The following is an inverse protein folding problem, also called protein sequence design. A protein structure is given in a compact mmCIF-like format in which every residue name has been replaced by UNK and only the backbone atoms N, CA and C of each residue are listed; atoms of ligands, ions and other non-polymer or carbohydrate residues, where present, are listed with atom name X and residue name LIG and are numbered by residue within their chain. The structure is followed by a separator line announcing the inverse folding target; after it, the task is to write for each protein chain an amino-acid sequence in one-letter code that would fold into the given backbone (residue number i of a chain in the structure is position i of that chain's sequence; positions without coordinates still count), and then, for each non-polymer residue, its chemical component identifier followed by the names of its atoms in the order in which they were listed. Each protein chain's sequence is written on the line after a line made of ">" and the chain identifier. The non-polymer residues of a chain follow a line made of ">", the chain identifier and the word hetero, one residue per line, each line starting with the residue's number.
data_IF_313772661867
#
_entry.id   IF_313772661867
#
_cell.length_a   1.000
_cell.length_b   1.000
_cell.length_c   1.000
_cell.angle_alpha   90.00
_cell.angle_beta   90.00
_cell.angle_gamma   90.00
#
_symmetry.space_group_name_H-M   'P 1'
#
loop_
_entity.id
_entity.type
_entity.pdbx_description
1 polymer ?
#
# COMPACT_ATOMS: atom_id res chain seq x y z
N UNK A 1 -44.40 56.64 -11.97
CA UNK A 1 -44.44 55.46 -12.12
C UNK A 1 -43.25 55.22 -12.88
N UNK A 2 -42.60 54.34 -11.67
CA UNK A 2 -40.94 54.33 -11.63
C UNK A 2 -40.90 52.67 -12.12
N UNK A 3 -41.03 52.07 -13.44
CA UNK A 3 -40.78 50.39 -13.39
C UNK A 3 -39.35 50.19 -12.68
N UNK A 4 -39.35 49.25 -11.72
CA UNK A 4 -38.11 48.63 -10.95
C UNK A 4 -37.95 46.93 -12.33
N UNK A 5 -36.89 47.36 -13.09
CA UNK A 5 -36.58 45.81 -13.69
C UNK A 5 -35.99 44.85 -13.01
N UNK A 6 -36.49 44.11 -12.61
CA UNK A 6 -35.37 43.02 -12.08
C UNK A 6 -34.93 42.11 -12.95
N UNK A 7 -33.48 42.29 -12.88
CA UNK A 7 -32.45 41.49 -13.62
C UNK A 7 -32.52 40.18 -12.88
N UNK A 8 -32.84 39.22 -13.29
CA UNK A 8 -32.43 37.59 -12.85
C UNK A 8 -31.00 36.90 -13.30
N UNK A 9 -30.52 37.04 -12.71
CA UNK A 9 -28.67 36.49 -12.95
C UNK A 9 -28.85 34.71 -12.63
N UNK A 10 -28.54 34.06 -13.49
CA UNK A 10 -28.89 32.62 -13.76
C UNK A 10 -27.80 32.31 -13.55
N UNK A 11 -26.76 31.86 -12.47
CA UNK A 11 -25.85 31.33 -12.44
C UNK A 11 -25.75 29.85 -12.65
N UNK A 12 -25.03 29.54 -13.80
CA UNK A 12 -25.06 28.07 -14.63
C UNK A 12 -24.19 27.62 -13.38
N UNK A 13 -23.91 26.86 -12.51
CA UNK A 13 -22.91 26.10 -11.84
C UNK A 13 -22.20 25.06 -13.22
N UNK A 14 -20.81 25.65 -13.30
CA UNK A 14 -20.12 24.14 -14.04
C UNK A 14 -19.65 23.55 -13.01
N UNK A 15 -20.59 22.30 -13.19
CA UNK A 15 -19.93 20.67 -12.40
C UNK A 15 -18.79 20.26 -13.52
N UNK A 16 -17.52 20.74 -13.06
CA UNK A 16 -16.27 20.02 -13.17
C UNK A 16 -16.62 18.83 -12.88
N UNK A 17 -16.84 17.90 -13.66
CA UNK A 17 -16.22 16.46 -13.92
C UNK A 17 -14.49 16.30 -13.77
N UNK A 18 -14.20 15.62 -12.52
CA UNK A 18 -12.64 15.32 -12.27
C UNK A 18 -12.16 14.03 -13.13
N UNK A 19 -11.89 14.24 -14.16
CA UNK A 19 -11.49 12.90 -15.13
C UNK A 19 -10.46 12.39 -14.05
N UNK A 20 -10.70 10.93 -13.56
CA UNK A 20 -9.42 10.28 -12.96
C UNK A 20 -8.52 9.96 -13.87
N UNK A 21 -7.77 10.41 -14.28
CA UNK A 21 -6.61 10.02 -14.82
C UNK A 21 -6.22 8.59 -14.22
N UNK A 22 -5.84 7.77 -15.33
CA UNK A 22 -6.00 6.39 -14.78
C UNK A 22 -4.41 5.93 -14.24
N UNK A 23 -4.53 5.73 -12.96
CA UNK A 23 -2.71 5.35 -12.60
C UNK A 23 -2.03 3.90 -12.81
N UNK A 24 -1.32 4.36 -13.71
CA UNK A 24 -0.56 3.05 -14.86
C UNK A 24 0.32 2.25 -14.03
N UNK A 25 1.07 2.46 -12.72
CA UNK A 25 2.43 1.77 -12.24
C UNK A 25 1.62 1.57 -10.95
N UNK A 26 0.72 0.39 -10.58
CA UNK A 26 0.16 -0.07 -9.45
C UNK A 26 0.44 -1.53 -9.72
N UNK A 27 0.99 -1.88 -8.23
CA UNK A 27 1.87 -2.95 -8.16
C UNK A 27 1.41 -3.79 -6.73
N UNK A 28 1.70 -5.39 -6.72
CA UNK A 28 1.69 -6.24 -5.60
C UNK A 28 0.00 -5.81 -5.05
N UNK A 29 -1.14 -6.28 -6.09
CA UNK A 29 -2.25 -6.30 -5.74
C UNK A 29 -2.19 -7.55 -4.53
N UNK A 30 -3.58 -6.89 -3.85
CA UNK A 30 -3.56 -8.24 -2.60
C UNK A 30 -5.57 -7.76 -2.58
N UNK A 31 -6.30 -8.98 -2.35
CA UNK A 31 -8.04 -8.52 -1.86
C UNK A 31 -8.21 -9.37 -0.87
N UNK A 32 -8.94 -9.12 -0.23
CA UNK A 32 -10.44 -9.54 0.73
C UNK A 32 -11.74 -9.74 0.48
N UNK A 33 -11.59 -9.94 -1.18
CA UNK A 33 -13.28 -10.33 -1.52
C UNK A 33 -14.30 -8.91 -1.38
N UNK A 34 -13.80 -7.54 -0.66
CA UNK A 34 -14.05 -6.57 -0.36
C UNK A 34 -13.42 -5.06 -1.25
N UNK A 35 -12.32 -5.46 -0.97
CA UNK A 35 -11.20 -4.40 -1.15
C UNK A 35 -9.73 -4.94 -2.01
N UNK A 36 -9.32 -4.09 -2.74
CA UNK A 36 -8.23 -4.53 -2.73
C UNK A 36 -7.00 -3.28 -2.30
N UNK A 37 -6.22 -3.81 -1.61
CA UNK A 37 -5.08 -2.97 -1.51
C UNK A 37 -3.56 -3.38 -2.05
N UNK A 38 -2.64 -2.46 -2.70
CA UNK A 38 -1.48 -2.25 -3.48
C UNK A 38 -0.66 -1.40 -3.32
N UNK A 39 0.20 -1.19 -4.44
CA UNK A 39 2.04 -0.61 -3.75
C UNK A 39 1.55 0.43 -5.43
N UNK A 40 1.61 2.02 -4.56
CA UNK A 40 1.83 2.92 -5.70
C UNK A 40 3.13 4.01 -5.25
N UNK A 41 3.72 4.87 -6.08
CA UNK A 41 4.96 5.75 -5.65
C UNK A 41 5.54 5.33 -4.63
N UNK A 42 5.49 4.05 -3.63
CA UNK A 42 6.26 3.83 -2.55
C UNK A 42 5.61 3.47 -1.44
N UNK A 43 4.36 3.87 -1.64
CA UNK A 43 3.15 3.83 -0.52
C UNK A 43 1.84 2.98 -0.74
N UNK A 44 1.11 2.33 0.48
CA UNK A 44 0.10 1.34 0.16
C UNK A 44 -1.36 2.18 -0.16
N UNK A 45 -1.83 1.82 -0.67
CA UNK A 45 -2.98 2.14 -0.98
C UNK A 45 -4.82 1.08 -1.30
N UNK A 46 -5.79 1.80 -1.11
CA UNK A 46 -6.29 0.64 -1.04
C UNK A 46 -7.86 1.32 -1.22
N UNK A 47 -8.95 0.05 -2.28
CA UNK A 47 -10.17 1.09 -3.14
C UNK A 47 -10.87 -0.65 -2.54
N UNK A 48 -12.14 -0.15 -2.65
CA UNK A 48 -12.82 -0.76 -3.05
C UNK A 48 -13.05 -1.51 -4.26
N UNK A 49 -13.42 -3.25 -4.24
CA UNK A 49 -13.79 -3.88 -5.28
C UNK A 49 -14.86 -3.13 -6.49
N UNK A 50 -15.95 -2.55 -5.46
CA UNK A 50 -17.17 -1.73 -6.29
C UNK A 50 -16.11 -0.82 -7.47
N UNK A 51 -15.01 -0.09 -6.93
CA UNK A 51 -14.40 0.80 -7.44
C UNK A 51 -14.72 2.08 -6.63
N UNK A 52 -13.78 3.61 -7.30
CA UNK A 52 -14.22 4.46 -6.52
C UNK A 52 -12.66 5.52 -6.18
N UNK A 53 -12.43 5.96 -5.68
CA UNK A 53 -11.04 6.82 -4.86
C UNK A 53 -10.11 6.07 -4.09
N UNK A 54 -9.18 5.88 -4.31
CA UNK A 54 -8.27 5.03 -3.58
C UNK A 54 -7.95 5.93 -2.02
N UNK A 55 -7.34 5.10 -1.36
CA UNK A 55 -7.80 6.03 0.20
C UNK A 55 -5.96 5.51 0.29
N UNK A 56 -4.78 6.41 0.81
CA UNK A 56 -3.85 6.27 0.94
C UNK A 56 -3.58 5.47 2.37
N UNK A 57 -2.51 4.23 2.56
CA UNK A 57 -2.80 4.21 3.92
C UNK A 57 -1.64 4.37 4.59
N UNK A 58 -0.36 4.44 4.25
CA UNK A 58 1.30 4.36 4.34
C UNK A 58 1.45 6.13 3.94
N UNK A 59 2.28 6.72 4.28
CA UNK A 59 3.29 7.90 3.85
C UNK A 59 4.48 7.92 4.19
N UNK A 60 4.95 6.91 4.38
CA UNK A 60 6.71 6.33 4.97
C UNK A 60 7.56 7.50 3.79
N UNK A 61 9.02 7.56 3.97
CA UNK A 61 9.52 7.95 3.10
C UNK A 61 10.69 6.76 2.30
N UNK A 62 10.40 5.33 3.34
CA UNK A 62 11.22 4.14 2.88
C UNK A 62 9.78 3.34 1.68
N UNK A 63 9.94 2.52 0.80
CA UNK A 63 9.04 1.63 0.44
C UNK A 63 8.34 0.76 0.92
N UNK A 64 6.94 0.68 0.62
CA UNK A 64 6.23 -0.63 1.10
C UNK A 64 5.54 -1.19 -0.33
N UNK A 65 5.92 -2.61 0.23
CA UNK A 65 5.59 -3.51 -0.96
C UNK A 65 4.54 -5.48 -0.04
N UNK A 66 4.61 -5.55 -1.39
CA UNK A 66 3.68 -7.40 -1.16
C UNK A 66 2.64 -7.07 -0.09
N UNK A 67 1.63 -6.34 -0.27
CA UNK A 67 0.72 -6.33 0.82
C UNK A 67 -0.24 -7.54 1.03
N UNK A 68 -0.60 -8.37 2.01
CA UNK A 68 -1.25 -9.57 2.44
C UNK A 68 -2.59 -9.16 3.66
N UNK A 69 -3.89 -9.56 3.19
CA UNK A 69 -4.56 -9.31 3.93
C UNK A 69 -4.79 -10.28 4.67
N UNK A 70 -4.97 -10.30 5.88
CA UNK A 70 -5.32 -11.29 6.74
C UNK A 70 -6.35 -12.28 5.95
N UNK A 71 -6.96 -13.26 6.81
CA UNK A 71 -8.20 -13.83 6.37
C UNK A 71 -9.34 -13.27 7.00
N UNK A 72 -9.08 -12.85 8.16
CA UNK A 72 -10.25 -12.25 8.31
C UNK A 72 -10.95 -10.78 7.35
N UNK A 73 -9.75 -10.47 7.42
CA UNK A 73 -9.81 -8.67 6.63
C UNK A 73 -9.21 -7.67 7.80
N UNK A 74 -9.49 -7.63 8.83
CA UNK A 74 -9.00 -6.79 9.78
C UNK A 74 -7.86 -6.20 9.69
N UNK A 75 -6.30 -6.88 9.23
CA UNK A 75 -5.01 -6.67 9.01
C UNK A 75 -4.26 -6.67 7.70
N UNK A 76 -3.43 -5.91 7.66
CA UNK A 76 -3.02 -5.96 6.12
C UNK A 76 -1.13 -6.11 6.91
N UNK A 77 -0.40 -7.26 6.09
CA UNK A 77 0.39 -7.68 6.64
C UNK A 77 1.45 -7.12 5.15
N UNK A 78 2.48 -6.59 5.55
CA UNK A 78 3.43 -6.06 4.05
C UNK A 78 5.18 -5.94 4.77
N UNK A 79 5.76 -5.70 3.12
CA UNK A 79 7.23 -5.50 3.37
C UNK A 79 7.34 -3.77 3.60
N UNK A 80 7.84 -3.56 4.11
CA UNK A 80 8.57 -1.75 4.47
C UNK A 80 10.09 -2.09 4.76
N UNK A 81 10.25 -0.87 4.50
CA UNK A 81 11.93 -0.36 4.33
C UNK A 81 12.06 0.97 5.08
N UNK A 82 11.45 1.18 6.89
CA UNK A 82 11.60 1.92 7.33
C UNK A 82 12.58 2.42 7.89
N UNK A 83 13.67 1.46 8.35
CA UNK A 83 15.07 1.37 9.36
C UNK A 83 16.02 1.09 8.32
N UNK A 84 15.83 1.29 7.10
CA UNK A 84 17.09 0.91 6.03
C UNK A 84 17.33 -0.28 5.75
N UNK A 85 16.93 -1.46 6.20
CA UNK A 85 16.24 -2.89 5.54
C UNK A 85 14.39 -2.74 5.71
N UNK A 86 14.70 -4.14 4.89
CA UNK A 86 13.29 -4.70 4.16
C UNK A 86 12.89 -5.47 5.56
N UNK A 87 11.95 -5.39 6.08
CA UNK A 87 11.08 -5.84 6.91
C UNK A 87 9.51 -6.29 7.15
N UNK A 88 9.25 -7.15 7.96
CA UNK A 88 7.85 -7.79 7.42
C UNK A 88 7.20 -6.44 8.91
N UNK A 89 6.07 -5.76 8.41
CA UNK A 89 4.95 -5.22 9.29
C UNK A 89 3.84 -5.87 9.24
N UNK A 90 2.74 -4.68 10.09
CA UNK A 90 1.26 -5.29 10.38
C UNK A 90 1.12 -3.72 10.79
N UNK A 91 -0.60 -3.69 10.09
CA UNK A 91 -1.31 -2.50 10.39
C UNK A 91 -2.26 -2.81 10.64
N UNK A 92 -3.41 -2.22 10.86
CA UNK A 92 -5.08 -2.38 10.40
C UNK A 92 -5.27 -1.89 9.14
N UNK A 93 -6.26 -3.15 8.27
CA UNK A 93 -6.82 -2.91 7.37
C UNK A 93 -7.24 -1.41 7.27
N UNK A 94 -8.02 -0.35 7.90
CA UNK A 94 -7.87 0.71 7.58
C UNK A 94 -7.26 1.40 7.63
N UNK A 95 -6.15 1.32 7.95
CA UNK A 95 -4.56 2.24 8.22
C UNK A 95 -4.79 2.28 9.58
N UNK A 96 -3.49 3.15 9.79
CA UNK A 96 -2.76 3.25 11.19
C UNK A 96 -1.22 3.06 11.18
N UNK A 97 -0.71 2.96 12.39
CA UNK A 97 0.81 2.97 13.05
C UNK A 97 1.18 1.31 12.89
N UNK A 98 2.36 1.16 11.30
CA UNK A 98 2.54 0.07 11.32
C UNK A 98 3.62 -0.51 12.42
N UNK A 99 3.47 -1.29 12.67
CA UNK A 99 4.19 -2.59 13.84
C UNK A 99 5.14 -3.39 13.07
N UNK A 100 6.54 -3.42 13.45
CA UNK A 100 7.43 -4.01 13.00
C UNK A 100 7.25 -5.72 13.94
N UNK A 101 6.71 -6.37 12.86
CA UNK A 101 7.57 -8.00 13.19
C UNK A 101 8.83 -8.97 12.96
N UNK A 102 9.90 -8.45 12.38
CA UNK A 102 10.92 -9.04 12.09
C UNK A 102 12.25 -8.19 12.39
N UNK A 103 12.96 -8.10 12.65
CA UNK A 103 14.52 -7.89 13.01
C UNK A 103 15.36 -8.72 12.79
N UNK A 104 15.71 -8.27 11.29
CA UNK A 104 17.19 -9.31 10.30
C UNK A 104 18.27 -8.35 10.75
N UNK A 105 18.92 -8.94 11.09
CA UNK A 105 20.58 -8.40 10.47
C UNK A 105 21.23 -8.56 9.35
N UNK A 106 21.34 -7.74 8.58
CA UNK A 106 21.73 -7.81 7.18
C UNK A 106 23.37 -7.73 7.32
N UNK A 107 23.95 -7.53 5.99
CA UNK A 107 25.38 -7.96 6.20
C UNK A 107 26.19 -6.45 5.64
N UNK A 108 24.99 -6.53 4.73
CA UNK A 108 24.65 -5.31 3.86
C UNK A 108 23.95 -4.46 3.33
N UNK A 109 23.89 -3.38 2.79
CA UNK A 109 22.36 -2.75 1.87
C UNK A 109 21.61 -3.55 1.79
N UNK A 110 20.17 -3.49 2.01
CA UNK A 110 19.05 -4.09 1.64
C UNK A 110 18.93 -3.35 -0.04
N UNK A 111 19.12 -3.47 -0.90
CA UNK A 111 19.00 -2.59 -2.06
C UNK A 111 17.47 -3.44 -3.14
N UNK A 112 16.53 -2.46 -2.96
CA UNK A 112 15.38 -3.08 -3.85
C UNK A 112 15.67 -3.26 -4.75
N UNK A 113 16.49 -2.56 -5.54
CA UNK A 113 17.08 -2.37 -7.28
C UNK A 113 17.80 -3.94 -7.72
N UNK A 114 17.95 -4.82 -6.34
CA UNK A 114 18.81 -6.29 -6.40
C UNK A 114 18.50 -7.01 -7.21
N UNK A 115 18.82 -7.81 -7.98
CA UNK A 115 18.47 -9.05 -8.69
C UNK A 115 17.81 -9.87 -7.92
N UNK A 116 18.09 -10.12 -6.87
CA UNK A 116 17.18 -10.92 -5.84
C UNK A 116 15.97 -10.09 -5.16
N UNK A 117 15.71 -8.97 -5.50
CA UNK A 117 14.91 -8.31 -4.65
C UNK A 117 15.21 -8.22 -3.09
N UNK A 118 14.15 -7.63 -2.08
CA UNK A 118 14.43 -7.13 -0.70
C UNK A 118 14.60 -8.32 -0.09
N UNK A 119 15.45 -8.28 1.31
CA UNK A 119 15.96 -9.23 1.98
C UNK A 119 14.26 -10.22 3.17
N UNK A 120 13.53 -9.19 2.91
CA UNK A 120 12.19 -10.03 3.73
C UNK A 120 11.46 -9.51 2.47
N UNK A 121 10.47 -10.74 2.62
CA UNK A 121 9.15 -10.80 1.07
C UNK A 121 8.11 -11.48 2.38
N UNK A 122 7.10 -10.21 2.81
CA UNK A 122 6.00 -11.44 2.82
C UNK A 122 5.01 -11.83 1.98
N UNK A 123 4.55 -12.94 1.91
CA UNK A 123 4.26 -13.94 1.17
C UNK A 123 2.82 -14.23 1.38
N UNK A 124 2.05 -14.89 2.26
CA UNK A 124 1.07 -14.89 2.53
C UNK A 124 0.66 -15.31 4.34
N UNK A 125 -0.63 -15.74 4.48
CA UNK A 125 -1.27 -15.58 5.99
C UNK A 125 -1.88 -17.19 6.13
N UNK A 126 -1.12 -17.85 6.75
CA UNK A 126 -1.69 -19.40 8.07
C UNK A 126 -3.21 -18.73 7.07
N UNK A 127 -4.55 -20.34 7.15
CA UNK A 127 -5.34 -20.13 6.47
C UNK A 127 -6.41 -19.64 8.42
N UNK A 128 -5.40 -19.90 9.45
CA UNK A 128 -6.08 -19.64 10.60
C UNK A 128 -6.08 -18.29 10.86
N UNK A 129 -5.09 -17.58 10.38
CA UNK A 129 -4.59 -15.85 10.92
C UNK A 129 -3.86 -15.90 12.11
N UNK A 130 -2.96 -17.12 12.32
CA UNK A 130 -2.11 -17.16 13.56
C UNK A 130 -0.37 -16.58 12.82
N UNK A 131 -0.47 -16.59 11.66
CA UNK A 131 0.85 -16.52 11.08
C UNK A 131 1.03 -16.09 9.64
N UNK A 132 2.27 -15.32 9.62
CA UNK A 132 2.93 -14.91 8.35
C UNK A 132 3.59 -15.67 8.26
N UNK A 133 3.96 -16.02 6.73
CA UNK A 133 4.84 -16.72 6.08
C UNK A 133 5.52 -15.89 5.16
N UNK A 134 6.70 -15.53 5.32
CA UNK A 134 7.82 -14.49 4.49
C UNK A 134 9.05 -15.21 3.96
N UNK A 135 9.30 -14.70 3.28
CA UNK A 135 10.93 -14.97 2.81
C UNK A 135 11.82 -14.32 3.39
N UNK A 136 12.90 -14.92 4.03
CA UNK A 136 13.74 -14.08 4.54
C UNK A 136 15.04 -14.58 4.07
N UNK A 137 16.22 -13.53 3.49
CA UNK A 137 17.38 -13.57 3.08
C UNK A 137 18.19 -13.41 4.09
N UNK A 138 19.23 -14.12 4.80
CA UNK A 138 20.00 -13.69 5.75
C UNK A 138 21.58 -12.95 5.31
N UNK A 139 22.07 -13.81 4.45
CA UNK A 139 23.37 -13.71 3.50
C UNK A 139 22.98 -14.13 2.02
N UNK A 140 24.04 -12.77 1.48
CA UNK A 140 23.74 -12.56 0.20
C UNK A 140 24.15 -13.53 -0.29
N UNK A 141 24.33 -15.01 -0.24
CA UNK A 141 24.22 -16.05 -0.71
C UNK A 141 25.56 -16.49 -1.61
N UNK A 142 26.42 -15.82 -1.66
CA UNK A 142 27.83 -16.23 -2.54
C UNK A 142 29.19 -15.74 -1.83
N UNK A 143 28.90 -16.28 -0.33
CA UNK A 143 30.19 -17.05 0.11
C UNK A 143 30.49 -18.12 -0.78
N UNK A 144 31.44 -17.65 -1.61
CA UNK A 144 32.16 -18.78 -2.82
C UNK A 144 32.98 -19.39 -1.54
N UNK A 145 32.54 -20.42 -1.41
CA UNK A 145 33.75 -22.03 -0.30
C UNK A 145 33.08 -22.82 -1.18
#
# INVERSE_FOLDING_TARGET
>A
MKKQLFLTLAVAGITATAIAEEARLLRFPATNSKDVVFAYGGDLYKVSLEGGQAQRLTSHIGYEMFPRFSPDGQSVAFTAQYDGNTEVYLMPAEGGQPVRLTYTATNSRDDLGDRMGPNNVTMAWTPDGKQILYRNRISDGFDGR
#
